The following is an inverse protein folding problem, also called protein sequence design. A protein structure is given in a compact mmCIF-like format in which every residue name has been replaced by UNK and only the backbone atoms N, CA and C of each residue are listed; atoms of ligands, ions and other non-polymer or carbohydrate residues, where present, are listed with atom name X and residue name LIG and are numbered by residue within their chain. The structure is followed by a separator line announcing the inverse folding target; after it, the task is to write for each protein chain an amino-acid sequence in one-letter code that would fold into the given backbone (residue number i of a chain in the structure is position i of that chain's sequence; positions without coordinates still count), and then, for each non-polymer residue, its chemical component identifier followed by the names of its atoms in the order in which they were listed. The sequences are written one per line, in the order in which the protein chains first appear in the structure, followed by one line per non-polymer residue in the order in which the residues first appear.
data_IF_957906358066
#
_entry.id   IF_957906358066
#
_cell.length_a   1.000
_cell.length_b   1.000
_cell.length_c   1.000
_cell.angle_alpha   90.00
_cell.angle_beta   90.00
_cell.angle_gamma   90.00
#
_symmetry.space_group_name_H-M   'P 1'
#
loop_
_entity.id
_entity.type
_entity.pdbx_description
1 polymer ?
#
# COMPACT_ATOMS: atom_id res chain seq x y z
N UNK A 1 27.10 3.93 2.62
CA UNK A 1 26.10 3.24 3.07
C UNK A 1 25.04 3.80 3.21
N UNK A 2 23.75 3.38 1.64
CA UNK A 2 22.34 3.96 1.79
C UNK A 2 21.27 3.42 2.74
N UNK A 3 20.53 4.20 3.43
CA UNK A 3 19.83 4.52 4.06
C UNK A 3 18.28 3.09 4.21
N UNK A 4 18.35 2.40 3.04
CA UNK A 4 17.67 1.54 2.82
C UNK A 4 18.47 0.01 3.27
N UNK A 5 19.44 -0.16 3.20
CA UNK A 5 20.44 -1.31 3.40
C UNK A 5 21.14 -0.90 4.72
N UNK A 6 20.65 0.24 5.60
CA UNK A 6 20.58 0.11 7.20
C UNK A 6 19.18 -0.08 7.59
N UNK A 7 18.12 0.37 6.82
CA UNK A 7 16.75 -0.24 7.52
C UNK A 7 16.89 -1.75 7.27
N UNK A 8 16.97 -2.45 6.06
CA UNK A 8 17.12 -4.08 6.07
C UNK A 8 18.30 -4.38 7.16
N UNK A 9 19.11 -3.97 7.29
CA UNK A 9 20.07 -4.93 8.68
C UNK A 9 19.11 -4.61 10.02
N UNK A 10 18.06 -3.88 10.29
CA UNK A 10 17.72 -3.11 11.22
C UNK A 10 16.71 -4.32 11.16
N UNK A 11 15.37 -4.58 10.28
CA UNK A 11 14.70 -5.61 9.66
C UNK A 11 15.29 -7.01 10.06
N UNK A 12 16.59 -6.88 9.52
CA UNK A 12 17.15 -8.56 9.58
C UNK A 12 17.37 -8.78 11.20
N UNK A 13 18.07 -7.71 11.88
CA UNK A 13 18.15 -7.95 13.23
C UNK A 13 16.94 -8.49 14.22
N UNK A 14 15.76 -7.78 14.15
CA UNK A 14 14.85 -7.54 14.44
C UNK A 14 13.91 -9.04 13.74
N UNK A 15 14.18 -9.45 12.95
CA UNK A 15 13.47 -10.67 12.17
C UNK A 15 14.37 -11.96 12.25
N UNK A 16 15.38 -11.87 12.91
CA UNK A 16 16.24 -12.97 13.48
C UNK A 16 16.17 -13.78 12.16
N UNK A 17 16.84 -13.76 10.97
CA UNK A 17 16.84 -13.88 9.33
C UNK A 17 18.01 -14.62 9.19
N UNK A 18 18.91 -14.95 10.29
CA UNK A 18 20.51 -15.14 10.29
C UNK A 18 20.62 -15.86 9.06
N UNK A 19 22.17 -15.84 8.95
CA UNK A 19 22.82 -16.61 8.02
C UNK A 19 22.42 -15.52 6.48
N UNK A 20 22.18 -16.42 5.54
CA UNK A 20 22.76 -16.35 3.94
C UNK A 20 21.44 -15.37 3.44
N UNK A 21 19.81 -15.37 4.53
CA UNK A 21 19.46 -14.48 4.03
C UNK A 21 18.95 -13.11 4.62
N UNK A 22 19.87 -12.94 5.36
CA UNK A 22 20.38 -11.40 6.36
C UNK A 22 21.39 -10.89 5.48
N UNK A 23 22.11 -12.00 5.12
CA UNK A 23 23.26 -11.24 4.23
C UNK A 23 22.78 -10.82 2.83
N UNK A 24 21.58 -11.44 2.23
CA UNK A 24 21.72 -11.21 0.98
C UNK A 24 20.61 -9.70 0.89
N UNK A 25 19.78 -9.48 2.44
CA UNK A 25 19.18 -8.34 2.51
C UNK A 25 20.11 -7.60 2.86
N UNK A 26 21.00 -7.55 3.50
CA UNK A 26 21.29 -6.32 4.11
C UNK A 26 22.46 -5.95 2.79
N UNK A 27 22.79 -6.73 1.78
CA UNK A 27 23.66 -6.02 0.85
C UNK A 27 23.26 -5.54 -0.37
N UNK A 28 21.90 -6.82 -0.66
CA UNK A 28 21.21 -6.07 -2.17
C UNK A 28 20.17 -5.30 -2.11
N UNK A 29 19.53 -4.45 -1.04
CA UNK A 29 18.63 -3.58 -0.84
C UNK A 29 18.91 -2.02 -1.49
N UNK A 30 18.60 -1.86 -2.63
CA UNK A 30 18.95 -0.76 -3.21
C UNK A 30 17.72 0.03 -3.54
N UNK A 31 17.90 1.37 -2.84
CA UNK A 31 16.75 2.45 -3.68
C UNK A 31 17.58 3.59 -4.53
N UNK A 32 16.43 4.01 -5.60
CA UNK A 32 17.11 5.29 -6.37
C UNK A 32 16.26 6.13 -5.77
N UNK A 33 16.71 7.62 -4.66
CA UNK A 33 16.17 8.53 -4.23
C UNK A 33 14.59 8.27 -4.09
N UNK A 34 13.92 8.18 -3.21
CA UNK A 34 13.10 8.16 -2.66
C UNK A 34 11.67 6.83 -3.43
N UNK A 35 12.32 6.37 -4.71
CA UNK A 35 11.14 5.71 -5.46
C UNK A 35 11.42 4.64 -6.31
N UNK A 36 12.43 4.38 -6.35
CA UNK A 36 12.50 2.73 -6.81
C UNK A 36 13.39 1.58 -5.62
N UNK A 37 12.82 1.24 -5.18
CA UNK A 37 13.60 0.06 -3.90
C UNK A 37 13.19 -1.24 -4.28
N UNK A 38 14.48 -1.67 -4.57
CA UNK A 38 15.06 -3.37 -4.83
C UNK A 38 15.52 -3.24 -3.58
N UNK A 39 14.23 -4.36 -3.09
CA UNK A 39 14.32 -5.18 -2.07
C UNK A 39 14.56 -6.75 -2.28
N UNK A 40 14.40 -7.50 -3.23
CA UNK A 40 14.46 -8.78 -3.25
C UNK A 40 13.05 -9.68 -3.18
N UNK A 41 12.27 -9.69 -3.98
CA UNK A 41 10.87 -10.73 -4.07
C UNK A 41 10.67 -12.04 -3.01
N UNK A 42 12.07 -12.92 -2.83
CA UNK A 42 12.61 -14.04 -2.76
C UNK A 42 12.80 -13.70 -1.31
N UNK A 43 13.79 -12.80 -0.97
CA UNK A 43 14.09 -12.60 0.54
C UNK A 43 12.75 -12.27 1.56
N UNK A 44 12.14 -11.33 0.67
CA UNK A 44 10.89 -10.88 1.47
C UNK A 44 9.95 -11.77 1.15
N UNK A 45 9.35 -12.77 0.53
CA UNK A 45 8.57 -13.84 0.65
C UNK A 45 9.43 -14.71 2.39
N UNK A 46 10.25 -15.35 2.36
CA UNK A 46 11.45 -15.80 3.41
C UNK A 46 10.48 -15.02 4.63
N UNK A 47 10.95 -13.56 4.55
CA UNK A 47 10.39 -13.20 5.49
C UNK A 47 9.17 -12.70 6.12
N UNK A 48 8.33 -12.87 5.25
CA UNK A 48 6.98 -12.59 5.40
C UNK A 48 6.40 -14.29 6.16
N UNK A 49 7.01 -15.29 5.63
CA UNK A 49 6.86 -16.40 6.75
C UNK A 49 7.03 -16.21 8.04
N UNK A 50 8.14 -15.72 8.36
CA UNK A 50 8.70 -15.38 10.01
C UNK A 50 7.73 -14.43 10.88
N UNK A 51 7.51 -13.32 10.11
CA UNK A 51 6.12 -12.44 10.96
C UNK A 51 4.77 -12.64 11.08
N UNK A 52 4.52 -12.19 12.16
CA UNK A 52 3.35 -12.23 12.44
C UNK A 52 2.13 -11.18 11.48
N UNK A 53 1.20 -11.68 10.87
CA UNK A 53 0.21 -10.81 10.16
C UNK A 53 0.77 -10.80 9.13
N UNK A 54 1.63 -10.96 8.18
CA UNK A 54 2.33 -11.08 6.97
C UNK A 54 1.90 -12.36 6.24
N UNK A 55 1.88 -12.14 4.35
CA UNK A 55 1.05 -13.04 3.64
C UNK A 55 2.42 -13.17 2.83
N UNK A 56 2.80 -14.51 2.49
CA UNK A 56 4.23 -14.52 1.76
C UNK A 56 2.99 -14.53 0.45
N UNK A 57 2.28 -15.40 0.06
CA UNK A 57 1.77 -14.90 -1.72
C UNK A 57 1.22 -13.60 -1.74
N UNK A 58 0.68 -12.68 -1.00
CA UNK A 58 0.49 -11.26 -0.79
C UNK A 58 1.55 -10.63 -1.55
N UNK A 59 3.00 -11.10 -1.20
CA UNK A 59 4.19 -10.59 -1.51
C UNK A 59 4.39 -10.96 -2.85
N UNK A 60 4.45 -12.05 -2.68
CA UNK A 60 4.49 -13.15 -4.05
C UNK A 60 3.85 -12.44 -5.19
N UNK A 61 2.27 -12.43 -5.02
CA UNK A 61 1.57 -11.47 -6.05
C UNK A 61 1.37 -10.23 -6.39
N UNK A 62 2.17 -9.24 -5.68
CA UNK A 62 1.69 -8.37 -5.60
C UNK A 62 3.37 -7.46 -6.67
N UNK A 63 4.37 -8.15 -5.94
CA UNK A 63 5.93 -7.75 -6.60
C UNK A 63 5.82 -8.10 -7.96
N UNK A 64 5.28 -9.61 -8.74
CA UNK A 64 5.51 -10.26 -9.99
C UNK A 64 3.91 -9.91 -10.66
N UNK A 65 2.80 -9.10 -10.43
CA UNK A 65 2.12 -8.22 -11.70
C UNK A 65 2.89 -8.19 -12.64
N UNK A 66 1.99 -8.97 -13.36
CA UNK A 66 2.14 -8.49 -15.03
C UNK A 66 3.40 -9.38 -15.41
N UNK A 67 4.24 -10.11 -14.97
CA UNK A 67 5.81 -10.68 -14.82
C UNK A 67 5.71 -12.50 -14.89
N UNK A 68 4.76 -13.11 -15.64
CA UNK A 68 4.79 -14.42 -15.86
C UNK A 68 5.61 -15.43 -16.12
N UNK A 69 6.54 -14.55 -16.77
CA UNK A 69 7.68 -14.99 -17.07
C UNK A 69 9.02 -15.22 -15.50
N UNK A 70 8.52 -15.24 -14.52
CA UNK A 70 9.32 -15.26 -12.91
C UNK A 70 8.28 -16.40 -12.70
N UNK A 71 9.44 -17.64 -12.53
CA UNK A 71 9.51 -18.65 -12.41
C UNK A 71 9.33 -18.98 -10.51
N UNK A 72 9.34 -19.86 -9.89
CA UNK A 72 9.01 -20.55 -8.49
C UNK A 72 10.06 -18.79 -7.87
N UNK A 73 9.66 -18.65 -7.02
CA UNK A 73 10.47 -17.46 -6.34
C UNK A 73 11.65 -18.01 -5.32
N UNK A 74 10.86 -19.47 -5.02
CA UNK A 74 11.73 -20.47 -4.13
C UNK A 74 12.06 -21.28 -4.60
N UNK A 75 13.15 -21.74 -5.60
CA UNK A 75 13.24 -22.60 -6.67
C UNK A 75 13.85 -24.10 -5.87
N UNK A 76 14.08 -23.46 -4.58
CA UNK A 76 14.97 -24.28 -3.61
C UNK A 76 13.98 -24.76 -2.50
N UNK A 77 12.69 -24.51 -2.57
CA UNK A 77 11.60 -24.72 -1.24
C UNK A 77 12.25 -23.71 -0.74
N UNK A 78 11.00 -24.03 0.84
CA UNK A 78 11.39 -22.74 1.86
C UNK A 78 12.50 -22.73 2.93
N UNK A 79 13.15 -22.19 3.25
CA UNK A 79 14.43 -22.41 3.98
C UNK A 79 13.85 -23.14 5.45
N UNK A 80 15.53 -23.82 5.62
CA UNK A 80 14.86 -25.43 6.34
C UNK A 80 14.65 -24.55 8.26
N UNK A 81 15.21 -23.48 8.59
CA UNK A 81 14.78 -22.57 9.24
C UNK A 81 13.86 -22.27 9.84
N UNK A 82 12.54 -21.64 8.97
CA UNK A 82 11.46 -21.78 9.08
C UNK A 82 10.14 -22.57 9.58
N UNK A 83 11.19 -23.91 9.48
CA UNK A 83 10.49 -25.30 10.31
C UNK A 83 10.41 -25.66 11.37
N UNK A 84 9.44 -26.67 11.62
CA UNK A 84 9.63 -27.14 13.50
C UNK A 84 9.57 -25.86 14.52
N UNK A 85 10.26 -26.96 15.74
CA UNK A 85 10.54 -26.24 17.05
C UNK A 85 11.80 -24.81 16.84
N UNK A 86 12.32 -24.90 16.27
CA UNK A 86 13.30 -23.98 15.85
C UNK A 86 12.94 -22.65 15.03
N UNK A 87 12.22 -22.80 13.99
CA UNK A 87 11.40 -21.71 13.22
C UNK A 87 10.11 -20.76 14.73
N UNK A 88 9.97 -21.84 15.86
CA UNK A 88 8.64 -21.33 16.77
C UNK A 88 9.17 -20.52 17.98
N UNK A 89 10.82 -20.94 18.20
CA UNK A 89 11.49 -19.87 19.21
C UNK A 89 12.20 -18.77 18.31
N UNK A 90 12.19 -18.87 17.11
CA UNK A 90 12.66 -17.99 16.07
C UNK A 90 11.51 -16.66 15.69
N UNK A 91 10.45 -17.07 16.08
CA UNK A 91 9.16 -16.24 16.23
C UNK A 91 9.31 -15.45 17.41
N UNK A 92 9.11 -16.14 18.66
CA UNK A 92 9.45 -15.84 19.80
C UNK A 92 10.52 -14.49 20.27
N UNK A 93 11.45 -14.74 19.43
CA UNK A 93 12.48 -14.09 19.75
C UNK A 93 12.39 -12.36 18.76
N UNK A 94 11.99 -12.74 18.03
CA UNK A 94 11.45 -11.94 16.59
C UNK A 94 10.12 -10.85 17.06
N UNK A 95 9.23 -11.83 17.80
CA UNK A 95 8.07 -11.04 18.84
C UNK A 95 8.67 -10.26 19.71
N UNK A 96 9.72 -10.91 20.87
CA UNK A 96 10.08 -10.27 21.65
C UNK A 96 10.76 -8.41 21.60
N UNK A 97 11.86 -9.01 20.40
CA UNK A 97 12.87 -7.90 20.01
C UNK A 97 11.77 -6.63 19.26
N UNK A 98 10.89 -7.08 18.36
CA UNK A 98 9.70 -5.91 17.73
C UNK A 98 9.01 -5.19 18.77
N UNK A 99 8.70 -5.94 19.85
CA UNK A 99 7.99 -4.96 20.89
C UNK A 99 8.96 -3.87 22.05
N UNK A 100 10.14 -4.71 22.15
CA UNK A 100 11.45 -3.82 22.45
C UNK A 100 11.69 -2.15 21.81
N UNK A 101 11.63 -2.68 20.24
CA UNK A 101 12.08 -2.04 19.05
C UNK A 101 10.87 -0.58 18.58
N UNK A 102 9.80 -1.32 19.21
CA UNK A 102 8.29 -0.58 18.80
C UNK A 102 7.86 0.31 19.61
N UNK A 103 8.53 0.30 21.12
CA UNK A 103 7.87 1.26 22.36
C UNK A 103 7.75 3.17 22.09
N UNK A 104 9.50 2.83 21.71
CA UNK A 104 9.11 4.57 21.40
C UNK A 104 9.00 5.33 20.02
N UNK A 105 8.58 4.08 19.37
CA UNK A 105 8.35 4.34 17.58
C UNK A 105 7.98 5.56 17.45
N UNK A 106 6.38 5.41 18.11
CA UNK A 106 5.53 6.99 17.89
C UNK A 106 5.93 8.23 18.38
N UNK A 107 7.08 8.44 19.45
CA UNK A 107 7.70 9.29 19.93
C UNK A 107 8.93 9.87 18.92
N UNK A 108 9.77 8.86 18.68
CA UNK A 108 10.68 8.88 17.83
C UNK A 108 10.75 9.17 16.67
N UNK A 109 9.00 8.84 15.78
CA UNK A 109 8.82 9.50 14.42
C UNK A 109 8.20 10.80 14.43
N UNK A 110 7.50 11.01 15.54
CA UNK A 110 7.16 12.74 16.06
C UNK A 110 8.30 13.68 16.03
N UNK A 111 9.57 12.79 16.66
CA UNK A 111 10.72 13.69 17.15
C UNK A 111 11.29 14.10 15.51
N UNK A 112 11.30 12.96 14.94
CA UNK A 112 12.17 12.85 13.36
C UNK A 112 11.01 13.76 12.76
N UNK A 113 9.62 13.64 12.35
CA UNK A 113 8.81 15.21 11.79
C UNK A 113 9.11 16.18 12.05
N UNK A 114 9.07 16.84 13.37
CA UNK A 114 9.48 17.92 13.94
C UNK A 114 10.84 18.30 13.40
N UNK A 115 12.18 17.61 13.27
CA UNK A 115 12.93 17.80 13.04
C UNK A 115 13.25 18.31 11.17
N UNK A 116 12.53 17.43 10.40
CA UNK A 116 12.52 17.10 9.14
C UNK A 116 12.05 18.45 9.04
N UNK A 117 10.93 18.88 9.74
CA UNK A 117 10.51 20.55 9.38
C UNK A 117 11.26 21.47 9.73
N UNK A 118 11.89 21.05 10.84
CA UNK A 118 12.28 22.76 11.16
C UNK A 118 13.75 22.50 10.50
N UNK A 119 14.61 21.65 9.74
CA UNK A 119 15.48 21.40 9.04
C UNK A 119 15.44 21.84 7.70
N UNK A 120 13.57 21.99 6.75
CA UNK A 120 13.48 22.56 6.08
C UNK A 120 13.80 23.73 5.65
N UNK A 121 14.53 23.73 4.08
CA UNK A 121 14.72 25.06 3.36
C UNK A 121 14.18 25.26 2.27
N UNK A 122 13.53 26.07 1.38
CA UNK A 122 13.06 26.15 0.48
C UNK A 122 14.64 26.51 -0.63
N UNK A 123 14.34 26.68 -1.89
CA UNK A 123 15.23 26.72 -2.95
C UNK A 123 15.84 28.37 -3.02
N UNK A 124 15.09 29.48 -2.55
CA UNK A 124 15.83 30.25 -2.44
C UNK A 124 16.73 30.77 -0.86
N UNK A 125 16.48 30.01 0.37
CA UNK A 125 17.22 29.87 0.85
C UNK A 125 18.24 29.08 1.03
N UNK A 126 18.23 27.81 0.17
CA UNK A 126 19.60 27.26 -0.14
C UNK A 126 20.69 28.15 -1.20
N UNK A 127 19.80 28.88 -2.58
CA UNK A 127 20.74 29.91 -2.80
C UNK A 127 21.65 30.63 -2.42
N UNK A 128 21.04 31.20 -0.76
CA UNK A 128 21.84 31.91 -0.26
C UNK A 128 22.80 31.00 0.79
N UNK A 129 23.16 29.96 1.05
CA UNK A 129 23.70 29.36 1.90
C UNK A 129 25.25 29.24 0.91
N UNK A 130 26.46 29.56 1.86
CA UNK A 130 27.60 29.32 1.71
C UNK A 130 27.94 27.83 1.46
N UNK A 131 28.99 27.57 0.72
CA UNK A 131 29.32 26.49 0.04
C UNK A 131 29.71 25.32 1.17
N UNK A 132 30.18 25.53 2.32
CA UNK A 132 30.89 24.91 3.52
C UNK A 132 29.48 24.55 4.56
N UNK A 133 28.15 25.36 4.25
CA UNK A 133 27.20 25.33 5.20
C UNK A 133 26.49 24.28 3.98
N UNK A 134 26.15 24.21 2.73
CA UNK A 134 25.66 22.94 2.28
C UNK A 134 26.41 21.43 2.18
N UNK A 135 27.58 21.97 2.00
CA UNK A 135 28.33 20.80 2.52
C UNK A 135 27.56 20.00 3.64
N UNK A 136 27.49 20.06 5.00
CA UNK A 136 27.06 20.43 6.76
C UNK A 136 25.31 19.82 6.02
N UNK A 137 24.69 20.57 5.25
CA UNK A 137 23.37 20.26 5.17
C UNK A 137 23.37 19.23 4.15
N UNK A 138 23.94 18.54 3.30
CA UNK A 138 23.98 17.55 2.57
C UNK A 138 24.06 15.95 3.25
N UNK A 139 25.42 16.03 4.08
CA UNK A 139 25.95 14.83 5.24
C UNK A 139 24.22 15.16 6.49
N UNK A 140 23.91 15.95 6.82
CA UNK A 140 22.68 16.26 7.57
C UNK A 140 21.09 15.34 6.66
N UNK A 141 21.49 15.45 5.69
CA UNK A 141 19.92 15.23 4.85
C UNK A 141 20.59 13.94 4.55
N UNK A 142 21.24 13.33 4.35
CA UNK A 142 21.83 11.84 4.29
C UNK A 142 21.67 11.40 5.33
N UNK A 143 21.42 12.30 6.48
CA UNK A 143 21.57 10.94 7.49
C UNK A 143 20.10 11.36 8.30
N UNK A 144 19.23 11.74 7.74
CA UNK A 144 17.79 12.30 8.26
C UNK A 144 17.06 10.83 7.51
N UNK A 145 17.89 10.94 6.16
CA UNK A 145 16.93 9.98 4.87
C UNK A 145 17.19 8.60 5.49
N UNK A 146 18.64 8.69 6.24
CA UNK A 146 18.55 7.34 6.60
C UNK A 146 17.84 6.87 8.24
N UNK A 147 17.58 8.08 8.98
CA UNK A 147 16.68 7.45 9.96
C UNK A 147 15.42 7.25 9.45
N UNK A 148 14.72 7.97 8.66
CA UNK A 148 13.21 8.08 7.54
C UNK A 148 13.29 6.55 7.40
N UNK A 149 14.24 5.80 6.83
CA UNK A 149 13.85 4.44 6.17
C UNK A 149 14.05 3.74 7.45
N UNK A 150 14.93 3.80 8.44
CA UNK A 150 14.89 2.87 9.46
C UNK A 150 13.20 2.90 10.56
N UNK A 151 12.95 4.28 10.56
CA UNK A 151 11.93 4.43 11.24
C UNK A 151 10.24 3.71 10.34
N UNK A 152 10.12 4.08 9.12
CA UNK A 152 9.62 3.38 8.30
C UNK A 152 9.55 1.71 8.27
N UNK A 153 10.50 0.93 8.33
CA UNK A 153 10.75 -0.53 8.31
C UNK A 153 10.18 -0.37 9.88
N UNK A 154 10.18 0.23 10.72
CA UNK A 154 9.89 -0.06 12.00
C UNK A 154 8.41 -0.09 12.37
N UNK A 155 7.98 0.70 11.44
CA UNK A 155 6.53 1.37 11.39
C UNK A 155 5.83 0.06 10.54
N UNK A 156 6.61 -0.82 9.64
CA UNK A 156 5.99 -1.93 8.76
C UNK A 156 6.20 -3.01 9.59
N UNK A 157 6.86 -3.63 10.46
CA UNK A 157 6.75 -4.35 11.56
C UNK A 157 5.45 -3.90 12.55
N UNK A 158 5.34 -3.09 12.99
CA UNK A 158 4.24 -2.48 14.13
C UNK A 158 3.06 -3.14 12.93
N UNK A 159 2.66 -2.46 11.81
CA UNK A 159 1.30 -2.86 10.84
C UNK A 159 1.20 -4.41 10.86
N UNK A 160 2.34 -5.02 10.67
CA UNK A 160 1.98 -6.34 10.79
C UNK A 160 1.68 -7.43 12.17
N UNK A 161 2.37 -6.99 13.36
CA UNK A 161 1.99 -7.14 14.22
C UNK A 161 0.61 -6.68 14.63
N UNK A 162 0.10 -5.44 14.32
CA UNK A 162 -0.94 -4.87 14.66
C UNK A 162 -1.84 -5.74 13.92
N UNK A 163 -1.91 -6.39 13.08
CA UNK A 163 -2.40 -6.78 11.83
C UNK A 163 -3.01 -8.31 12.21
N UNK A 164 -1.78 -9.07 12.76
CA UNK A 164 -2.27 -10.62 13.52
C UNK A 164 -2.71 -10.59 14.70
N UNK A 165 -2.67 -8.99 15.54
CA UNK A 165 -3.22 -8.95 16.93
C UNK A 165 -5.52 -8.97 16.75
N UNK A 166 -5.85 -8.18 15.18
CA UNK A 166 -6.86 -8.50 15.21
C UNK A 166 -7.34 -9.75 14.49
N UNK A 167 -8.79 -9.98 15.59
CA UNK A 167 -9.63 -10.74 14.86
C UNK A 167 -9.86 -11.33 13.60
N UNK A 168 -9.85 -13.02 13.22
CA UNK A 168 -9.83 -13.30 12.11
C UNK A 168 -11.23 -12.62 11.24
N UNK A 169 -12.40 -12.24 12.08
CA UNK A 169 -13.60 -11.33 11.12
C UNK A 169 -13.45 -9.87 10.91
N UNK A 170 -12.44 -9.43 10.47
CA UNK A 170 -11.32 -8.33 10.19
C UNK A 170 -10.53 -8.92 9.11
N UNK A 171 -10.42 -10.16 9.18
CA UNK A 171 -9.41 -10.44 7.88
C UNK A 171 -8.85 -10.01 6.66
N UNK A 172 -9.03 -8.65 6.35
CA UNK A 172 -8.72 -8.12 5.02
C UNK A 172 -7.21 -7.60 4.74
N UNK A 173 -6.73 -7.47 6.01
CA UNK A 173 -5.84 -6.58 6.06
C UNK A 173 -4.63 -7.56 6.30
N UNK A 174 -4.02 -8.37 5.81
CA UNK A 174 -2.78 -9.03 6.18
C UNK A 174 -1.86 -7.56 5.43
N UNK A 175 -0.40 -7.61 5.79
CA UNK A 175 0.83 -6.73 5.42
C UNK A 175 1.18 -7.46 3.84
N UNK A 176 1.50 -7.07 3.07
CA UNK A 176 1.59 -7.14 1.75
C UNK A 176 3.72 -7.42 1.28
N UNK A 177 3.92 -7.25 2.41
CA UNK A 177 5.25 -7.21 2.41
C UNK A 177 5.87 -5.85 2.61
N UNK A 178 7.36 -5.67 2.06
CA UNK A 178 7.25 -4.67 2.37
C UNK A 178 7.85 -3.38 1.10
N UNK A 179 7.60 -4.20 0.08
CA UNK A 179 6.49 -3.30 -0.57
C UNK A 179 5.38 -1.76 -0.61
N UNK A 180 5.04 -2.43 1.29
CA UNK A 180 4.50 -1.35 1.87
C UNK A 180 5.21 -0.45 2.35
N UNK A 181 6.75 -0.42 2.55
CA UNK A 181 7.36 0.85 3.24
C UNK A 181 7.54 2.06 2.15
N UNK A 182 7.21 1.91 0.55
CA UNK A 182 6.90 2.59 -0.62
C UNK A 182 5.13 3.22 -0.70
N UNK A 183 4.83 1.59 -0.20
CA UNK A 183 3.17 2.59 -0.33
C UNK A 183 2.60 3.55 0.32
N UNK A 184 2.25 4.52 -0.65
CA UNK A 184 1.93 5.99 -0.32
C UNK A 184 0.40 6.40 -0.75
N UNK A 185 -0.67 7.04 -0.33
CA UNK A 185 -1.79 7.11 -0.71
C UNK A 185 -2.10 8.27 -1.53
N UNK A 186 -0.44 8.54 -2.45
CA UNK A 186 0.23 9.48 -3.46
C UNK A 186 -0.64 9.15 -4.58
N UNK A 187 -0.25 7.73 -4.84
CA UNK A 187 -1.04 7.02 -6.35
C UNK A 187 -2.20 7.01 -6.17
N UNK A 188 -2.88 6.68 -5.32
CA UNK A 188 -4.59 6.56 -5.30
C UNK A 188 -4.86 7.95 -5.04
N UNK A 189 -4.56 9.14 -4.58
CA UNK A 189 -4.36 10.45 -4.89
C UNK A 189 -4.73 10.86 -5.96
N UNK A 190 -3.41 10.92 -6.54
CA UNK A 190 -3.29 11.13 -8.19
C UNK A 190 -3.70 10.84 -9.36
N UNK A 191 -4.46 9.32 -8.67
CA UNK A 191 -5.33 8.26 -9.34
C UNK A 191 -6.62 9.06 -10.09
N UNK A 192 -7.10 9.52 -8.66
CA UNK A 192 -8.63 9.55 -8.15
C UNK A 192 -8.73 11.14 -9.22
N UNK A 193 -8.27 11.62 -9.37
CA UNK A 193 -8.69 12.72 -10.16
C UNK A 193 -8.76 12.12 -11.68
N UNK A 194 -7.81 11.51 -12.26
CA UNK A 194 -7.98 10.93 -13.56
C UNK A 194 -9.07 10.04 -13.38
N UNK A 195 -9.41 9.05 -12.88
CA UNK A 195 -10.61 8.19 -12.48
C UNK A 195 -12.15 9.22 -12.87
N UNK A 196 -11.89 10.26 -11.84
CA UNK A 196 -13.33 11.34 -11.90
C UNK A 196 -13.33 11.64 -13.13
N UNK A 197 -12.26 12.37 -14.09
CA UNK A 197 -12.23 12.35 -15.49
C UNK A 197 -12.97 11.14 -16.87
N UNK A 198 -12.67 10.04 -16.07
CA UNK A 198 -13.26 8.58 -17.00
C UNK A 198 -14.49 8.26 -16.58
N UNK A 199 -15.25 8.65 -15.45
CA UNK A 199 -16.39 8.68 -14.55
C UNK A 199 -17.34 9.20 -15.93
N UNK A 200 -16.88 10.50 -15.69
CA UNK A 200 -18.04 11.38 -16.54
C UNK A 200 -18.10 11.25 -18.19
N UNK A 201 -17.31 10.22 -18.78
CA UNK A 201 -17.09 10.46 -20.47
C UNK A 201 -16.81 8.63 -20.24
N UNK A 202 -18.14 7.73 -20.37
CA UNK A 202 -17.88 6.03 -20.84
C UNK A 202 -16.76 5.51 -21.90
N UNK A 203 -17.54 6.47 -23.34
CA UNK A 203 -16.73 6.10 -24.01
C UNK A 203 -14.65 6.42 -24.00
N UNK A 204 -14.53 7.68 -23.32
CA UNK A 204 -12.68 7.80 -22.73
C UNK A 204 -12.44 6.38 -21.66
N UNK A 205 -13.57 6.28 -20.68
CA UNK A 205 -13.46 5.36 -19.93
C UNK A 205 -13.40 3.72 -20.66
N UNK A 206 -13.51 3.50 -21.53
CA UNK A 206 -13.31 2.34 -21.86
C UNK A 206 -12.03 1.79 -22.92
N UNK A 207 -12.22 3.31 -23.92
CA UNK A 207 -10.66 3.37 -24.06
C UNK A 207 -9.07 3.74 -23.21
N UNK A 208 -9.66 3.53 -21.79
CA UNK A 208 -8.52 3.76 -20.66
C UNK A 208 -8.33 2.63 -20.00
N UNK A 209 -9.33 1.68 -19.82
CA UNK A 209 -9.57 0.37 -19.79
C UNK A 209 -8.54 -0.71 -20.57
N UNK A 210 -8.72 -0.37 -21.92
CA UNK A 210 -7.83 -0.89 -23.24
C UNK A 210 -6.85 -0.36 -23.23
N UNK A 211 -6.11 0.84 -22.54
CA UNK A 211 -4.56 1.15 -22.05
C UNK A 211 -4.41 2.19 -23.80
N UNK A 212 -5.88 2.50 -24.16
CA UNK A 212 -5.32 2.93 -25.63
C UNK A 212 -5.75 4.45 -25.62
N UNK A 213 -4.19 4.98 -24.90
CA UNK A 213 -3.72 6.28 -24.70
C UNK A 213 -3.83 7.25 -26.34
N UNK A 214 -3.58 6.76 -27.22
CA UNK A 214 -3.50 7.26 -29.12
C UNK A 214 -4.88 7.63 -28.68
N UNK A 215 -6.44 7.00 -28.94
CA UNK A 215 -7.34 7.25 -29.16
C UNK A 215 -7.75 8.16 -27.77
N UNK A 216 -7.15 8.10 -26.63
CA UNK A 216 -7.61 9.53 -25.43
C UNK A 216 -6.85 10.75 -26.37
N UNK A 217 -5.88 10.69 -26.72
CA UNK A 217 -5.17 12.28 -27.37
C UNK A 217 -5.71 12.41 -28.27
N UNK A 218 -6.25 11.48 -29.24
CA UNK A 218 -7.17 11.99 -30.45
C UNK A 218 -8.60 12.84 -29.99
N UNK A 219 -8.87 12.24 -28.89
CA UNK A 219 -10.84 12.37 -28.63
C UNK A 219 -10.82 13.36 -27.93
N UNK A 220 -10.09 13.60 -26.95
CA UNK A 220 -9.98 14.47 -25.23
C UNK A 220 -8.50 14.94 -25.24
N UNK A 221 -8.04 15.88 -25.64
CA UNK A 221 -6.75 16.53 -25.18
C UNK A 221 -6.92 16.86 -23.78
N UNK A 222 -7.71 17.30 -23.19
CA UNK A 222 -8.01 17.51 -21.92
C UNK A 222 -7.97 16.52 -21.06
N UNK A 223 -8.18 14.99 -21.25
CA UNK A 223 -7.45 14.20 -20.67
C UNK A 223 -6.55 13.80 -20.73
N UNK A 224 -5.81 13.75 -22.13
CA UNK A 224 -4.88 13.19 -22.35
C UNK A 224 -3.37 14.37 -21.29
N UNK A 225 -3.70 15.66 -21.22
CA UNK A 225 -3.30 16.15 -20.52
C UNK A 225 -3.61 16.24 -19.00
N UNK A 226 -4.23 15.84 -18.50
CA UNK A 226 -4.61 15.00 -17.20
C UNK A 226 -3.65 13.67 -16.97
N UNK A 227 -3.42 12.75 -17.90
CA UNK A 227 -2.74 11.77 -17.96
C UNK A 227 -1.18 12.40 -17.80
N UNK A 228 -0.72 13.11 -18.57
CA UNK A 228 0.59 13.64 -18.53
C UNK A 228 0.81 14.28 -17.25
N UNK A 229 0.11 14.94 -16.65
CA UNK A 229 0.60 15.75 -15.35
C UNK A 229 0.34 15.14 -14.58
N UNK A 230 -0.56 13.71 -14.26
CA UNK A 230 -0.26 12.45 -13.23
C UNK A 230 1.04 11.91 -13.76
N UNK A 231 1.92 11.44 -14.94
CA UNK A 231 3.07 10.42 -15.19
C UNK A 231 3.88 12.06 -14.71
N UNK A 232 3.64 13.50 -14.88
CA UNK A 232 4.89 14.30 -14.23
C UNK A 232 5.57 13.79 -13.34
N UNK A 233 3.92 13.67 -12.16
CA UNK A 233 4.25 14.16 -10.35
C UNK A 233 4.61 12.49 -10.02
N UNK A 234 3.96 11.26 -10.38
CA UNK A 234 4.17 10.15 -10.26
C UNK A 234 4.92 8.61 -11.19
N UNK A 235 5.38 9.72 -11.89
CA UNK A 235 5.95 8.57 -13.52
C UNK A 235 7.34 8.03 -13.06
N UNK A 236 7.29 7.90 -11.77
CA UNK A 236 9.07 6.77 -11.65
C UNK A 236 7.59 6.18 -10.84
N UNK A 237 6.70 5.94 -9.98
CA UNK A 237 5.63 4.92 -9.77
C UNK A 237 5.50 3.88 -10.40
N UNK A 238 4.84 2.86 -10.20
CA UNK A 238 4.04 1.57 -10.28
C UNK A 238 3.85 0.85 -10.05
N UNK A 239 3.15 -0.28 -10.69
CA UNK A 239 2.76 -1.71 -9.84
C UNK A 239 3.79 -2.52 -10.08
N UNK A 240 4.17 -3.45 -9.02
CA UNK A 240 5.54 -3.90 -8.32
C UNK A 240 6.79 -3.37 -8.52
N UNK A 241 6.55 -1.73 -7.68
CA UNK A 241 7.86 -0.99 -7.57
C UNK A 241 9.01 -1.56 -6.66
N UNK A 242 8.68 -2.43 -6.15
CA UNK A 242 10.18 -3.02 -5.03
C UNK A 242 10.84 -4.61 -5.50
N UNK A 243 10.68 -4.51 -7.36
CA UNK A 243 11.10 -5.33 -7.96
C UNK A 243 11.88 -4.19 -9.48
N UNK A 244 12.90 -3.94 -9.93
CA UNK A 244 13.53 -3.25 -10.83
C UNK A 244 13.51 -3.95 -11.71
N UNK A 245 12.92 -4.68 -12.21
CA UNK A 245 12.41 -5.29 -13.58
C UNK A 245 11.39 -4.80 -14.11
N UNK A 246 10.34 -4.50 -13.12
CA UNK A 246 9.17 -3.79 -13.04
C UNK A 246 8.99 -2.29 -13.90
N UNK A 247 8.17 -2.40 -15.09
CA UNK A 247 7.46 -1.11 -15.65
C UNK A 247 6.82 0.15 -14.96
N UNK A 248 7.30 1.63 -14.47
CA UNK A 248 7.04 2.56 -13.66
C UNK A 248 6.17 3.17 -14.89
N UNK A 249 5.24 3.54 -14.19
CA UNK A 249 4.07 4.68 -15.57
C UNK A 249 4.92 5.36 -16.03
N UNK A 250 5.88 6.00 -15.92
CA UNK A 250 6.93 7.09 -16.95
C UNK A 250 7.34 6.23 -18.47
N UNK A 251 7.22 4.56 -18.33
CA UNK A 251 7.88 3.55 -18.81
C UNK A 251 7.01 3.25 -19.45
N UNK A 252 5.49 2.90 -19.25
CA UNK A 252 4.24 2.82 -20.28
C UNK A 252 2.89 3.47 -18.79
N UNK A 253 2.61 4.61 -19.73
CA UNK A 253 1.53 5.06 -19.03
C UNK A 253 0.09 4.25 -19.43
N UNK A 254 0.11 4.00 -20.15
CA UNK A 254 -1.05 2.97 -20.10
C UNK A 254 -1.44 2.23 -18.81
N UNK A 255 -0.32 1.50 -18.19
CA UNK A 255 -0.91 1.23 -16.58
C UNK A 255 -1.31 1.98 -15.70
N UNK A 256 -1.36 3.20 -16.09
CA UNK A 256 -2.00 4.24 -14.95
C UNK A 256 -3.43 4.44 -15.73
N UNK A 257 -3.73 4.52 -16.83
CA UNK A 257 -5.11 4.55 -17.62
C UNK A 257 -5.97 3.27 -17.18
N UNK A 258 -5.10 1.85 -17.29
CA UNK A 258 -6.08 1.35 -16.58
C UNK A 258 -6.61 0.83 -15.58
N UNK A 259 -5.54 1.48 -14.19
CA UNK A 259 -5.84 1.70 -13.48
C UNK A 259 -6.73 2.41 -12.84
N UNK A 260 -6.83 3.73 -13.52
CA UNK A 260 -7.91 4.64 -13.45
C UNK A 260 -9.24 4.52 -13.72
N UNK A 261 -9.50 3.39 -14.69
CA UNK A 261 -10.67 3.36 -15.55
C UNK A 261 -10.93 2.18 -14.11
N UNK A 262 -10.52 1.19 -13.67
CA UNK A 262 -10.77 0.46 -12.82
C UNK A 262 -11.12 0.97 -11.42
N UNK A 263 -10.58 2.33 -10.97
CA UNK A 263 -11.13 2.89 -9.89
C UNK A 263 -12.27 3.90 -10.73
N UNK A 264 -12.64 3.71 -11.21
CA UNK A 264 -13.81 4.89 -12.29
C UNK A 264 -14.84 3.53 -12.41
N UNK A 265 -15.63 3.07 -11.64
CA UNK A 265 -16.73 2.04 -11.42
C UNK A 265 -17.84 2.79 -12.16
N UNK A 266 -18.99 2.66 -13.22
CA UNK A 266 -20.13 3.20 -13.53
C UNK A 266 -20.98 3.41 -12.48
N UNK A 267 -21.62 4.52 -11.82
CA UNK A 267 -22.65 4.70 -11.07
C UNK A 267 -24.08 3.67 -10.79
N UNK A 268 -24.39 2.92 -10.13
CA UNK A 268 -25.33 1.65 -9.75
C UNK A 268 -26.36 2.53 -10.47
N UNK A 269 -26.87 2.17 -11.52
CA UNK A 269 -28.24 2.37 -12.06
C UNK A 269 -29.53 2.21 -10.89
N UNK A 270 -30.05 3.67 -10.27
CA UNK A 270 -31.18 2.97 -9.06
C UNK A 270 -31.69 2.07 -10.14
N UNK A 271 -32.27 1.32 -8.84
CA UNK A 271 -33.46 0.24 -9.19
C UNK A 271 -34.70 -0.06 -10.59
N UNK A 272 -34.69 -0.37 -11.14
CA UNK A 272 -35.86 -0.31 -11.86
C UNK A 272 -37.23 -0.77 -11.71
N UNK A 273 -38.07 0.22 -10.70
CA UNK A 273 -39.23 -0.55 -10.46
C UNK A 273 -39.92 -0.78 -11.71
N UNK A 274 -40.55 -1.76 -11.65
CA UNK A 274 -41.17 -2.16 -13.01
C UNK A 274 -42.75 -1.82 -12.93
N UNK A 275 -42.47 -0.21 -13.65
CA UNK A 275 -43.54 0.44 -13.82
C UNK A 275 -44.44 -0.15 -14.95
N UNK A 276 -45.73 -1.29 -14.36
CA UNK A 276 -46.68 -2.19 -14.55
C UNK A 276 -47.55 -3.32 -13.53
N UNK A 277 -47.75 -2.65 -12.47
CA UNK A 277 -48.61 -3.49 -11.44
C UNK A 277 -50.14 -2.63 -12.02
N UNK A 278 -50.44 -3.77 -12.58
CA UNK A 278 -52.09 -3.08 -13.16
C UNK A 278 -52.81 -3.11 -11.46
N UNK A 279 -53.86 -2.31 -11.63
CA UNK A 279 -54.72 -1.39 -10.45
C UNK A 279 -55.46 -3.27 -9.85
N UNK A 280 -55.18 -3.47 -8.93
CA UNK A 280 -55.43 -4.52 -8.70
C UNK A 280 -57.06 -4.11 -7.97
N UNK A 281 -58.27 -4.51 -8.27
CA UNK A 281 -59.44 -4.52 -7.80
C UNK A 281 -59.54 -4.64 -6.69
N UNK A 282 -60.08 -3.74 -6.03
CA UNK A 282 -60.26 -3.36 -4.67
C UNK A 282 -61.35 -4.40 -4.33
N UNK A 283 -61.06 -5.56 -3.43
CA UNK A 283 -61.92 -6.47 -2.62
C UNK A 283 -62.31 -6.07 -1.73
N UNK A 284 -64.03 -5.36 -1.50
CA UNK A 284 -64.11 -5.03 -0.67
C UNK A 284 -64.71 -6.21 0.31
N UNK A 285 -64.07 -6.37 1.43
CA UNK A 285 -64.31 -7.54 2.34
C UNK A 285 -63.94 -7.20 3.82
N UNK A 286 -65.23 -7.16 4.38
CA UNK A 286 -65.24 -7.18 5.96
C UNK A 286 -64.30 -7.07 6.93
N UNK A 287 -63.99 -6.01 7.56
CA UNK A 287 -63.58 -5.83 9.18
C UNK A 287 -64.30 -6.89 10.27
N UNK A 288 -63.59 -7.44 11.24
CA UNK A 288 -64.71 -7.70 12.29
C UNK A 288 -64.10 -6.76 13.51
N UNK A 289 -65.03 -6.12 13.79
CA UNK A 289 -65.42 -5.34 15.24
C UNK A 289 -64.52 -5.58 16.49
N UNK A 290 -63.60 -4.89 16.96
CA UNK A 290 -63.46 -5.07 18.68
C UNK A 290 -64.69 -5.53 19.51
N UNK A 291 -64.56 -6.37 20.60
CA UNK A 291 -64.91 -5.90 21.91
C UNK A 291 -63.68 -5.20 22.84
N UNK A 292 -64.36 -3.93 23.49
CA UNK A 292 -63.70 -3.44 24.67
C UNK A 292 -64.39 -3.86 25.70
N UNK A 293 -64.25 -3.57 27.27
CA UNK A 293 -64.64 -4.37 28.26
C UNK A 293 -63.57 -5.09 29.23
N UNK A 294 -63.08 -5.58 30.21
CA UNK A 294 -63.43 -4.23 31.13
C UNK A 294 -62.69 -4.30 32.30
N UNK A 295 -62.08 -3.47 33.34
CA UNK A 295 -61.48 -3.69 35.02
C UNK A 295 -60.79 -4.36 35.19
N UNK A 296 -59.77 -3.91 35.95
CA UNK A 296 -59.49 -3.28 37.13
C UNK A 296 -59.46 -4.35 38.65
N UNK A 297 -58.37 -4.44 39.10
CA UNK A 297 -57.95 -4.70 40.46
C UNK A 297 -56.58 -5.67 40.90
N UNK A 298 -55.48 -4.96 41.28
CA UNK A 298 -55.26 -4.47 42.40
C UNK A 298 -54.39 -5.65 43.41
N UNK A 299 -53.36 -5.32 44.04
CA UNK A 299 -52.57 -6.24 44.87
C UNK A 299 -51.72 -7.01 44.25
N UNK A 300 -50.01 -6.87 45.16
CA UNK A 300 -48.89 -7.82 45.30
C UNK A 300 -47.75 -7.26 44.86
#
# INVERSE_FOLDING_TARGET
MSGLRAASRVLGQALALGGVADAEWGSRAIAVFGHRAYVGVSVNMVAASQLPGWDQDAVARNALVGQPQVGDPLPFGEPAWTAGALGSVAKAVAAGRSVALLRHLRADTRAYCAAAEAEHLDAAQLALLPEAALEVRLRLLRDRIHQGWILNALWLIDTGVTAAALPRSQAGRSVPGISMITDSGLVAAETAELASALRADPPLRALAAEGNLASIRALSPKTAAIVDAVVARIGHRGPGEAELASKTFADDPTMLLTAAAGAAPPSPRPPHWPSGLPPTRAVRGSWPTTPRCGSRTNCG
#
